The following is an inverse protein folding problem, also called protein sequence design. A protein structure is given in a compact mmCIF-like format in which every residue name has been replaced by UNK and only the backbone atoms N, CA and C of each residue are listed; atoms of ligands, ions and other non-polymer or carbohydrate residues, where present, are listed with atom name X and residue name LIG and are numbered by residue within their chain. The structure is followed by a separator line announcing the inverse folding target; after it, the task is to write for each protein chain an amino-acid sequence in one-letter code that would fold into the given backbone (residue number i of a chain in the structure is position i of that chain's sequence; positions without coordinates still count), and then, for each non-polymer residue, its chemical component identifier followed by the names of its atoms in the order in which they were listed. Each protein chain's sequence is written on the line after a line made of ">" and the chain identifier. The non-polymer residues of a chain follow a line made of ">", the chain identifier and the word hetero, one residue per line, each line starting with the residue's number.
data_IF_886070260018
#
_entry.id   IF_886070260018
#
_cell.length_a   1.000
_cell.length_b   1.000
_cell.length_c   1.000
_cell.angle_alpha   90.00
_cell.angle_beta   90.00
_cell.angle_gamma   90.00
#
_symmetry.space_group_name_H-M   'P 1'
#
loop_
_entity.id
_entity.type
_entity.pdbx_description
1 polymer ?
#
# COMPACT_ATOMS: atom_id res chain seq x y z
N UNK A 1 9.21 7.50 12.12
CA UNK A 1 8.39 6.18 11.63
C UNK A 1 7.81 5.37 12.50
N UNK A 2 6.41 5.36 12.31
CA UNK A 2 5.57 4.31 12.83
C UNK A 2 5.36 3.35 12.26
N UNK A 3 5.19 2.12 12.64
CA UNK A 3 4.81 1.07 11.70
C UNK A 3 3.85 0.46 12.18
N UNK A 4 2.17 0.84 11.56
CA UNK A 4 0.99 0.02 11.89
C UNK A 4 0.74 -1.32 11.51
N UNK A 5 1.16 -2.01 10.36
CA UNK A 5 0.98 -3.12 9.87
C UNK A 5 2.29 -3.26 8.95
N UNK A 6 2.47 -4.78 8.49
CA UNK A 6 2.92 -4.57 7.57
C UNK A 6 3.18 -6.06 6.93
N UNK A 7 3.77 -6.82 5.87
CA UNK A 7 3.18 -8.28 5.67
C UNK A 7 4.49 -9.15 6.26
N UNK A 8 4.31 -10.54 6.71
CA UNK A 8 4.90 -11.36 7.30
C UNK A 8 6.35 -11.76 6.33
N UNK A 9 6.57 -11.24 4.79
CA UNK A 9 7.85 -10.94 4.51
C UNK A 9 8.74 -10.00 5.29
N UNK A 10 8.29 -8.92 5.76
CA UNK A 10 8.79 -7.85 6.31
C UNK A 10 9.68 -8.71 7.34
N UNK A 11 10.74 -8.82 7.33
CA UNK A 11 11.29 -9.57 8.20
C UNK A 11 12.45 -8.92 8.91
N UNK A 12 13.31 -7.99 8.20
CA UNK A 12 14.75 -6.69 9.06
C UNK A 12 14.70 -5.76 8.70
N UNK A 13 15.24 -4.80 8.93
CA UNK A 13 15.08 -3.51 9.20
C UNK A 13 15.82 -2.96 7.41
N UNK A 14 16.61 -4.26 6.57
CA UNK A 14 17.00 -4.23 5.30
C UNK A 14 15.57 -4.42 4.48
N UNK A 15 15.10 -5.11 4.62
CA UNK A 15 13.63 -5.19 4.17
C UNK A 15 12.74 -4.19 4.22
N UNK A 16 12.57 -3.73 5.38
CA UNK A 16 11.76 -2.07 5.23
C UNK A 16 12.20 -1.19 4.76
N UNK A 17 13.74 -0.84 4.81
CA UNK A 17 14.36 0.03 4.14
C UNK A 17 14.04 0.00 2.49
N UNK A 18 14.21 -1.02 2.02
CA UNK A 18 14.10 -1.38 0.34
C UNK A 18 12.71 -0.86 0.06
N UNK A 19 11.33 -1.55 1.17
CA UNK A 19 10.12 -1.01 0.57
C UNK A 19 10.25 0.57 1.16
N UNK A 20 10.75 0.79 1.95
CA UNK A 20 10.28 2.38 2.65
C UNK A 20 10.96 3.95 1.88
N UNK A 21 12.14 3.32 1.83
CA UNK A 21 13.30 4.66 1.62
C UNK A 21 14.06 4.20 -0.05
N UNK A 22 14.15 3.15 -0.68
CA UNK A 22 14.71 3.10 -1.91
C UNK A 22 14.68 4.16 -2.94
N UNK A 23 15.44 4.68 -3.96
CA UNK A 23 15.38 5.52 -4.71
C UNK A 23 14.40 5.58 -5.72
N UNK A 24 14.01 3.94 -5.93
CA UNK A 24 13.05 3.58 -7.49
C UNK A 24 11.45 3.73 -6.84
N UNK A 25 11.36 4.58 -6.27
CA UNK A 25 9.51 4.33 -5.76
C UNK A 25 8.80 5.00 -6.47
N UNK A 26 7.81 4.54 -7.10
CA UNK A 26 6.45 5.66 -7.94
C UNK A 26 5.52 5.49 -6.91
N UNK A 27 4.36 6.56 -7.50
CA UNK A 27 3.66 6.76 -6.80
C UNK A 27 2.52 5.73 -7.33
N UNK A 28 1.72 5.02 -6.44
CA UNK A 28 0.51 3.69 -6.95
C UNK A 28 -0.56 4.33 -7.74
N UNK A 29 -0.72 5.61 -7.78
CA UNK A 29 -2.13 6.42 -8.95
C UNK A 29 -1.45 6.34 -9.95
N UNK A 30 -0.19 6.22 -10.47
CA UNK A 30 0.42 6.13 -12.01
C UNK A 30 0.09 4.73 -11.75
N UNK A 31 0.06 3.53 -11.80
CA UNK A 31 -0.49 2.64 -12.09
C UNK A 31 -1.82 2.05 -11.78
N UNK A 32 -2.94 3.75 -11.82
CA UNK A 32 -4.20 2.72 -12.14
C UNK A 32 -5.02 1.73 -12.63
N UNK A 33 -5.68 1.14 -12.23
CA UNK A 33 -5.91 0.07 -13.61
C UNK A 33 -5.68 -1.18 -13.48
N UNK A 34 -4.40 -1.18 -13.28
CA UNK A 34 -3.27 -2.50 -13.34
C UNK A 34 -3.62 -3.48 -12.21
N UNK A 35 -2.69 -4.59 -12.23
CA UNK A 35 -2.95 -5.95 -10.94
C UNK A 35 -1.45 -5.81 -10.93
N UNK A 36 -1.60 -5.72 -9.86
CA UNK A 36 -0.13 -6.30 -9.17
C UNK A 36 -0.16 -7.29 -8.09
N UNK A 37 1.10 -8.17 -8.42
CA UNK A 37 1.21 -9.08 -7.12
C UNK A 37 2.64 -8.25 -6.63
N UNK A 38 1.68 -8.93 -5.14
CA UNK A 38 2.47 -7.91 -4.08
C UNK A 38 3.65 -9.15 -3.34
N UNK A 39 5.26 -8.74 -3.19
CA UNK A 39 6.08 -9.30 -2.90
C UNK A 39 5.97 -9.24 -1.08
N UNK A 40 6.20 -7.76 -0.53
CA UNK A 40 5.47 -7.15 0.71
C UNK A 40 4.91 -5.84 0.84
N UNK A 41 4.55 -5.67 1.79
CA UNK A 41 4.14 -4.10 2.17
C UNK A 41 4.39 -3.84 3.19
N UNK A 42 4.13 -2.32 3.62
CA UNK A 42 4.44 -2.04 4.99
C UNK A 42 2.94 -0.74 5.36
N UNK A 43 2.49 -0.65 6.02
CA UNK A 43 1.41 0.79 6.20
C UNK A 43 2.22 1.53 7.24
N UNK A 44 2.33 2.52 7.23
CA UNK A 44 2.90 3.22 8.83
C UNK A 44 2.95 4.90 8.54
N UNK A 45 2.88 5.66 9.66
CA UNK A 45 2.72 6.75 9.72
C UNK A 45 4.02 7.51 9.91
N UNK A 46 4.68 8.78 8.76
CA UNK A 46 5.48 9.89 9.01
C UNK A 46 4.72 10.94 8.94
N UNK A 47 5.90 11.82 9.89
CA UNK A 47 5.44 13.09 9.91
C UNK A 47 5.73 13.68 8.47
N UNK A 48 5.54 14.53 7.91
CA UNK A 48 5.25 15.39 6.34
C UNK A 48 6.04 16.98 7.03
N UNK A 49 6.59 17.88 5.88
CA UNK A 49 7.08 18.81 6.16
C UNK A 49 5.95 20.12 6.94
N UNK A 50 4.84 19.63 6.98
CA UNK A 50 4.01 20.25 7.72
C UNK A 50 4.13 20.21 9.06
N UNK A 51 4.59 19.16 9.46
CA UNK A 51 4.54 18.72 10.57
C UNK A 51 3.36 17.57 10.96
N UNK A 52 2.45 17.44 9.94
CA UNK A 52 1.16 16.57 9.99
C UNK A 52 1.99 14.91 10.29
N UNK A 53 1.25 14.36 10.56
CA UNK A 53 1.16 12.45 10.73
C UNK A 53 0.40 12.19 9.68
N UNK A 54 1.00 11.96 8.77
CA UNK A 54 0.74 10.98 7.51
C UNK A 54 0.30 9.55 7.44
N UNK A 55 -0.35 8.54 6.85
CA UNK A 55 -0.51 7.55 6.99
C UNK A 55 0.04 7.17 4.92
N UNK A 56 0.88 6.33 5.30
CA UNK A 56 1.55 5.98 4.15
C UNK A 56 1.50 4.28 3.76
N UNK A 57 0.89 4.02 2.72
CA UNK A 57 1.03 2.39 2.20
C UNK A 57 2.44 2.21 1.20
N UNK A 58 2.87 1.21 1.49
CA UNK A 58 4.17 1.52 0.43
C UNK A 58 4.36 0.21 0.21
N UNK A 59 4.27 -0.44 -0.94
CA UNK A 59 4.44 -2.04 -1.36
C UNK A 59 5.38 -2.33 -2.66
N UNK A 60 5.89 -3.55 -2.51
CA UNK A 60 6.92 -3.78 -3.13
C UNK A 60 6.33 -5.07 -4.03
N UNK A 61 6.35 -4.87 -5.27
CA UNK A 61 5.87 -5.79 -5.95
C UNK A 61 7.48 -6.90 -6.54
N UNK A 62 6.74 -8.60 -7.18
CA UNK A 62 7.87 -9.95 -7.63
C UNK A 62 8.90 -8.82 -8.46
N UNK A 63 8.20 -8.20 -9.56
CA UNK A 63 9.27 -7.65 -10.31
C UNK A 63 9.98 -6.86 -9.57
N UNK A 64 10.11 -6.17 -8.54
CA UNK A 64 10.82 -5.35 -7.54
C UNK A 64 10.60 -4.02 -7.62
N UNK A 65 9.70 -3.80 -8.26
CA UNK A 65 8.87 -2.52 -8.24
C UNK A 65 8.58 -1.80 -6.93
N UNK A 66 8.49 -1.19 -6.53
CA UNK A 66 8.00 -0.29 -5.57
C UNK A 66 7.17 1.28 -5.54
N UNK A 67 5.77 0.96 -5.06
CA UNK A 67 4.94 1.61 -5.09
C UNK A 67 4.74 2.47 -3.32
N UNK A 68 4.47 3.85 -3.67
CA UNK A 68 3.70 4.54 -2.28
C UNK A 68 2.18 5.19 -3.01
N UNK A 69 1.65 5.12 -1.78
CA UNK A 69 0.21 6.00 -1.73
C UNK A 69 -0.33 6.62 -0.40
N UNK A 70 -0.67 7.43 -0.22
CA UNK A 70 -1.08 8.51 0.92
C UNK A 70 -2.47 8.65 1.00
N UNK A 71 -2.85 7.60 -0.45
CA UNK A 71 -4.85 7.61 -0.13
C UNK A 71 -5.99 7.18 0.67
N UNK A 72 -6.41 8.08 1.44
CA UNK A 72 -7.09 7.57 2.70
C UNK A 72 -8.29 6.18 1.42
N UNK A 73 -8.75 6.41 0.73
CA UNK A 73 -9.86 5.13 0.56
C UNK A 73 -8.94 4.08 -0.20
N UNK A 74 -8.01 4.12 -0.41
CA UNK A 74 -6.75 3.04 -0.67
C UNK A 74 -6.34 2.30 0.71
N UNK A 75 -6.29 3.02 0.90
CA UNK A 75 -5.22 2.51 2.53
C UNK A 75 -6.64 1.74 3.33
N UNK A 76 -7.57 2.59 3.50
CA UNK A 76 -9.02 1.92 4.33
C UNK A 76 -9.09 0.68 3.43
N UNK A 77 -9.46 0.32 2.37
CA UNK A 77 -9.83 -0.63 1.64
C UNK A 77 -8.91 -2.28 2.01
N UNK A 78 -7.65 -1.44 1.68
CA UNK A 78 -6.39 -2.20 2.25
C UNK A 78 -6.30 -2.68 3.63
N UNK A 79 -6.15 -2.17 4.07
CA UNK A 79 -6.64 -2.38 5.80
C UNK A 79 -7.54 -3.54 6.44
N UNK A 80 -8.58 -3.18 5.37
CA UNK A 80 -10.13 -3.91 6.10
C UNK A 80 -9.60 -5.31 4.90
N UNK A 81 -9.11 -5.14 4.01
CA UNK A 81 -9.08 -6.76 3.50
C UNK A 81 -7.92 -7.61 4.28
N UNK A 82 -6.80 -7.17 4.74
CA UNK A 82 -5.43 -7.65 5.26
C UNK A 82 -6.05 -7.91 7.05
N UNK A 83 -7.27 -7.35 7.42
CA UNK A 83 -7.72 -7.76 8.82
C UNK A 83 -9.03 -9.09 8.13
N UNK A 84 -9.44 -8.38 7.50
CA UNK A 84 -10.65 -9.84 6.92
C UNK A 84 -9.56 -11.36 6.55
N UNK A 85 -8.22 -10.97 5.86
CA UNK A 85 -7.80 -12.66 5.93
C UNK A 85 -6.92 -12.76 7.15
N UNK A 86 -6.41 -12.38 8.16
CA UNK A 86 -6.02 -12.58 9.41
C UNK A 86 -6.87 -13.45 9.92
N UNK A 87 -7.99 -12.96 9.99
CA UNK A 87 -9.51 -13.99 10.70
C UNK A 87 -8.99 -15.42 10.42
N UNK A 88 -8.42 -15.63 8.77
CA UNK A 88 -8.67 -17.28 8.74
C UNK A 88 -7.46 -17.36 8.36
N UNK A 89 -6.34 -16.56 8.80
CA UNK A 89 -5.04 -17.00 8.98
C UNK A 89 -4.36 -17.24 7.80
N UNK A 90 -4.75 -16.01 6.57
CA UNK A 90 -4.17 -16.06 5.39
C UNK A 90 -3.83 -14.69 4.72
N UNK A 91 -3.21 -14.30 3.96
CA UNK A 91 -2.66 -13.09 2.96
C UNK A 91 -3.14 -13.46 1.70
N UNK A 92 -3.59 -12.18 1.26
CA UNK A 92 -3.50 -12.11 -0.20
C UNK A 92 -2.38 -11.77 -0.74
N UNK A 93 -2.11 -11.75 -2.19
CA UNK A 93 -0.95 -11.41 -3.32
C UNK A 93 -1.09 -10.70 -4.33
N UNK A 94 -2.23 -10.75 -4.79
CA UNK A 94 -2.74 -9.83 -5.65
C UNK A 94 -4.00 -9.06 -5.32
N UNK A 95 -3.31 -7.38 -5.97
CA UNK A 95 -4.52 -6.04 -6.03
C UNK A 95 -4.57 -5.73 -6.75
N UNK A 96 -5.59 -4.84 -7.57
CA UNK A 96 -6.37 -4.02 -8.58
C UNK A 96 -6.16 -2.96 -8.09
N UNK A 97 -5.38 -1.98 -8.67
CA UNK A 97 -5.49 -0.42 -8.44
C UNK A 97 -6.91 -0.21 -9.20
N UNK A 98 -7.75 0.68 -8.24
CA UNK A 98 -9.29 0.51 -8.99
C UNK A 98 -9.11 2.48 -9.16
N UNK A 99 -9.35 3.00 -10.11
CA UNK A 99 -9.83 4.24 -10.61
C UNK A 99 -11.41 4.79 -10.12
N UNK A 100 -11.71 5.84 -9.44
CA UNK A 100 -13.09 5.73 -9.21
C UNK A 100 -12.97 7.54 -9.45
N UNK A 101 -14.62 7.51 -9.24
CA UNK A 101 -14.44 9.79 -9.63
C UNK A 101 -15.47 9.90 -8.47
N UNK A 102 -15.37 11.01 -7.22
CA UNK A 102 -16.56 11.37 -6.75
C UNK A 102 -17.23 11.62 -7.45
N UNK A 103 -18.40 12.32 -6.19
CA UNK A 103 -19.86 12.82 -6.83
C UNK A 103 -19.11 14.24 -6.97
N UNK A 104 -18.30 14.83 -6.62
CA UNK A 104 -17.88 16.36 -6.85
C UNK A 104 -16.67 15.97 -7.54
N UNK A 105 -16.71 15.22 -8.19
CA UNK A 105 -15.38 14.97 -9.82
C UNK A 105 -14.07 15.18 -9.16
N UNK A 106 -13.89 14.51 -7.62
CA UNK A 106 -12.40 14.23 -7.34
C UNK A 106 -12.26 12.88 -8.09
N UNK A 107 -11.21 12.61 -8.27
CA UNK A 107 -10.50 11.24 -8.80
C UNK A 107 -10.25 11.05 -7.43
N UNK A 108 -10.09 8.97 -7.60
CA UNK A 108 -9.59 8.63 -6.52
C UNK A 108 -9.26 7.61 -6.65
N UNK A 109 -8.29 6.58 -6.04
CA UNK A 109 -7.87 4.72 -6.11
C UNK A 109 -8.75 4.23 -5.20
N UNK A 110 -9.12 2.77 -5.49
CA UNK A 110 -9.47 1.96 -4.44
C UNK A 110 -8.55 0.56 -4.75
N UNK A 111 -8.78 -0.09 -3.77
CA UNK A 111 -8.04 -1.58 -3.73
C UNK A 111 -9.26 -2.48 -3.97
N UNK A 112 -8.84 -3.63 -4.69
CA UNK A 112 -9.63 -5.12 -5.01
C UNK A 112 -8.75 -6.11 -5.40
N UNK A 113 -8.87 -6.77 -4.19
CA UNK A 113 -8.23 -7.92 -3.91
C UNK A 113 -8.78 -9.28 -4.98
N UNK A 114 -7.36 -9.29 -5.21
CA UNK A 114 -7.83 -10.49 -6.53
C UNK A 114 -7.44 -11.75 -6.32
N UNK A 115 -8.25 -12.86 -6.23
CA UNK A 115 -7.88 -14.06 -6.16
C UNK A 115 -7.08 -14.96 -6.87
#
# INVERSE_FOLDING_TARGET
>A
MNIISKSASVQSSFDLYNLTKAPNRHKLVDIKGQTVTLKSWALYEEENNKGEMVKILSILTDSGEGYATNSATFIRDFESAVDMFKEFGDEFHQIQVVPGTSKNGREYISCLVIA
#
